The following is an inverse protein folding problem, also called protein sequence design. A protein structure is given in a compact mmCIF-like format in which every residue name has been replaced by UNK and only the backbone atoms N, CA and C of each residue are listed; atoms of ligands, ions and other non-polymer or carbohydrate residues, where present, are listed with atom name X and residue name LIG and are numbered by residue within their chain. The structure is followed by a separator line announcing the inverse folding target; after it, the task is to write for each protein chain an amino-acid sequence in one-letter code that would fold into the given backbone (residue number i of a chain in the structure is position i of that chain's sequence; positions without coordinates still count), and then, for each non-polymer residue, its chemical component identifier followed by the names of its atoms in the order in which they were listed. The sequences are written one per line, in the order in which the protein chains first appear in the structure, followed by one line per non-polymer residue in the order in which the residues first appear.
data_IF_926688772720
#
_entry.id   IF_926688772720
#
_cell.length_a   1.000
_cell.length_b   1.000
_cell.length_c   1.000
_cell.angle_alpha   90.00
_cell.angle_beta   90.00
_cell.angle_gamma   90.00
#
_symmetry.space_group_name_H-M   'P 1'
#
loop_
_entity.id
_entity.type
_entity.pdbx_description
1 polymer ?
#
# COMPACT_ATOMS: atom_id res chain seq x y z
N UNK A 1 -17.57 11.33 -9.59
CA UNK A 1 -16.40 10.36 -9.78
C UNK A 1 -16.33 10.20 -10.95
N UNK A 2 -14.90 9.50 -11.25
CA UNK A 2 -14.58 8.78 -13.04
C UNK A 2 -16.11 7.59 -13.13
N UNK A 3 -16.15 7.19 -14.16
CA UNK A 3 -17.21 6.42 -14.55
C UNK A 3 -16.69 5.05 -14.98
N UNK A 4 -14.91 5.07 -15.36
CA UNK A 4 -14.38 4.00 -15.51
C UNK A 4 -13.39 3.58 -14.72
N UNK A 5 -13.46 4.46 -13.80
CA UNK A 5 -13.12 3.34 -12.51
C UNK A 5 -14.14 2.27 -11.68
N UNK A 6 -13.53 1.26 -11.91
CA UNK A 6 -14.12 -0.58 -11.36
C UNK A 6 -14.02 -0.75 -10.17
N UNK A 7 -12.90 -0.12 -9.46
CA UNK A 7 -12.15 -0.55 -7.70
C UNK A 7 -11.40 0.01 -7.46
N UNK A 8 -11.21 0.49 -5.90
CA UNK A 8 -10.21 1.56 -4.97
C UNK A 8 -9.83 -0.20 -4.20
N UNK A 9 -8.43 -0.13 -4.16
CA UNK A 9 -7.92 -1.00 -2.32
C UNK A 9 -7.05 0.21 -2.09
N UNK A 10 -7.03 0.18 -0.79
CA UNK A 10 -6.30 1.38 0.34
C UNK A 10 -5.59 0.78 0.74
N UNK A 11 -4.63 0.76 1.42
CA UNK A 11 -4.29 0.62 2.79
C UNK A 11 -4.19 2.10 4.20
N UNK A 12 -5.11 2.00 4.83
CA UNK A 12 -5.38 3.23 5.55
C UNK A 12 -4.24 3.14 7.05
N UNK A 13 -3.71 3.57 7.35
CA UNK A 13 -3.12 3.90 8.69
C UNK A 13 -2.94 4.98 9.29
N UNK A 14 -3.42 5.35 10.64
CA UNK A 14 -3.38 5.81 11.46
C UNK A 14 -4.35 7.52 10.50
N UNK A 15 -5.36 7.15 10.18
CA UNK A 15 -6.17 8.32 9.74
C UNK A 15 -6.51 9.33 10.78
N UNK A 16 -6.74 11.00 10.71
CA UNK A 16 -7.11 11.79 11.38
C UNK A 16 -8.70 12.03 11.06
N UNK A 17 -9.59 12.31 12.14
CA UNK A 17 -11.12 12.04 11.86
C UNK A 17 -11.57 12.77 10.64
N UNK A 18 -11.00 14.29 10.36
CA UNK A 18 -11.13 14.59 8.76
C UNK A 18 -10.00 14.61 7.92
N UNK A 19 -10.21 13.26 7.65
CA UNK A 19 -9.87 12.59 6.55
C UNK A 19 -9.66 12.87 5.29
N UNK A 20 -9.26 13.32 4.05
CA UNK A 20 -10.35 13.45 2.77
C UNK A 20 -10.05 12.06 2.47
N UNK A 21 -8.96 11.59 2.39
CA UNK A 21 -9.21 10.10 1.83
C UNK A 21 -10.30 9.08 2.01
N UNK A 22 -10.53 9.18 3.56
CA UNK A 22 -11.94 8.70 3.99
C UNK A 22 -13.00 8.86 3.24
N UNK A 23 -12.90 10.55 3.10
CA UNK A 23 -13.99 11.24 2.23
C UNK A 23 -14.51 10.68 0.89
N UNK A 24 -13.52 10.72 0.22
CA UNK A 24 -13.14 10.06 -1.24
C UNK A 24 -13.28 8.68 -1.39
N UNK A 25 -12.85 7.95 -0.21
CA UNK A 25 -13.74 6.25 -0.68
C UNK A 25 -14.71 5.96 0.15
N UNK A 26 -15.53 6.91 0.60
CA UNK A 26 -17.16 6.88 0.75
C UNK A 26 -17.57 7.38 -0.24
N UNK A 27 -17.50 8.50 -1.32
CA UNK A 27 -17.84 8.82 -2.40
C UNK A 27 -17.69 8.00 -3.28
N UNK A 28 -16.66 7.08 -3.32
CA UNK A 28 -16.45 6.07 -4.52
C UNK A 28 -17.21 4.78 -4.21
N UNK A 29 -17.29 4.56 -2.99
CA UNK A 29 -18.31 3.18 -2.79
C UNK A 29 -19.94 3.54 -3.12
N UNK A 30 -20.25 5.13 -2.69
CA UNK A 30 -21.41 5.57 -2.82
C UNK A 30 -21.56 5.13 -4.38
N UNK A 31 -20.74 5.74 -5.07
CA UNK A 31 -21.15 5.89 -6.62
C UNK A 31 -21.02 4.24 -7.29
N UNK A 32 -20.44 3.60 -6.57
CA UNK A 32 -20.72 2.05 -6.96
C UNK A 32 -19.55 1.52 -7.30
N UNK A 33 -18.47 1.90 -6.62
CA UNK A 33 -17.45 1.63 -6.97
C UNK A 33 -17.29 -0.22 -5.95
N UNK A 34 -15.97 -1.14 -6.50
CA UNK A 34 -15.65 -1.75 -5.23
C UNK A 34 -14.79 -0.92 -4.88
N UNK A 35 -14.72 -0.69 -3.45
CA UNK A 35 -13.92 -0.10 -2.29
C UNK A 35 -13.16 -0.95 -1.21
N UNK A 36 -11.75 -1.68 -1.33
CA UNK A 36 -11.29 -1.70 -0.38
C UNK A 36 -10.10 -1.39 0.52
N UNK A 37 -11.06 -1.44 1.78
CA UNK A 37 -9.87 -0.31 2.80
C UNK A 37 -9.23 -1.67 3.59
N UNK A 38 -7.87 -1.36 3.66
CA UNK A 38 -7.33 -2.23 5.03
C UNK A 38 -6.89 -1.42 6.20
N UNK A 39 -7.02 -1.91 7.56
CA UNK A 39 -7.59 -0.66 8.45
C UNK A 39 -6.45 -1.37 9.37
N UNK A 40 -5.28 -0.58 9.66
CA UNK A 40 -4.58 -1.26 10.84
C UNK A 40 -5.28 -0.81 12.41
N UNK A 41 -5.88 -1.86 13.84
CA UNK A 41 -6.50 -1.20 14.50
C UNK A 41 -5.27 -0.98 15.40
N UNK A 42 -3.91 -1.91 15.61
CA UNK A 42 -3.08 -2.29 16.77
C UNK A 42 -2.09 -0.81 16.74
N UNK A 43 -2.50 0.21 16.28
CA UNK A 43 -1.95 1.43 16.58
C UNK A 43 -1.95 2.41 17.92
N UNK A 44 -0.87 2.04 19.11
CA UNK A 44 -1.16 2.23 20.57
C UNK A 44 -1.66 3.82 20.41
N UNK A 45 -3.20 3.94 21.08
CA UNK A 45 -3.38 5.40 21.54
C UNK A 45 -4.67 5.97 20.80
N UNK A 46 -5.37 5.70 19.94
CA UNK A 46 -5.83 5.74 18.66
C UNK A 46 -7.30 4.60 18.58
N UNK A 47 -7.51 4.13 19.00
CA UNK A 47 -8.60 2.68 18.44
C UNK A 47 -9.47 3.35 18.65
N UNK A 48 -10.00 4.06 19.43
CA UNK A 48 -11.64 4.51 19.00
C UNK A 48 -11.77 5.26 18.01
N UNK A 49 -11.41 6.14 17.35
CA UNK A 49 -11.05 7.05 16.09
C UNK A 49 -11.10 5.96 15.08
N UNK A 50 -9.79 4.76 15.30
CA UNK A 50 -10.05 3.72 13.70
C UNK A 50 -11.30 3.00 13.93
N UNK A 51 -11.69 2.45 14.84
CA UNK A 51 -13.14 2.04 15.31
C UNK A 51 -14.01 2.52 14.71
N UNK A 52 -13.97 3.82 14.72
CA UNK A 52 -15.79 5.28 14.19
C UNK A 52 -15.36 5.17 13.03
N UNK A 53 -14.25 5.41 12.39
CA UNK A 53 -13.95 5.94 10.20
C UNK A 53 -14.31 4.16 10.16
N UNK A 54 -13.27 3.19 10.57
CA UNK A 54 -13.47 1.88 10.05
C UNK A 54 -15.14 1.29 10.16
N UNK A 55 -16.32 1.56 10.61
CA UNK A 55 -17.67 1.70 10.88
C UNK A 55 -18.19 2.47 9.67
N UNK A 56 -17.91 4.16 9.75
CA UNK A 56 -17.90 4.68 8.43
C UNK A 56 -18.42 4.04 7.02
N UNK A 57 -17.05 3.65 7.14
CA UNK A 57 -16.36 3.38 5.76
C UNK A 57 -17.48 2.05 5.51
N UNK A 58 -18.05 1.17 6.46
CA UNK A 58 -18.14 -0.07 6.33
C UNK A 58 -20.05 0.10 6.00
N UNK A 59 -20.48 1.23 6.49
CA UNK A 59 -21.50 1.72 6.24
C UNK A 59 -21.63 2.65 4.93
N UNK A 60 -21.10 3.03 4.32
CA UNK A 60 -21.12 3.05 3.37
C UNK A 60 -20.54 2.22 1.90
N UNK A 61 -20.75 0.99 2.04
CA UNK A 61 -20.58 -0.31 1.37
C UNK A 61 -18.42 -0.40 1.13
N UNK A 62 -18.19 0.32 1.50
CA UNK A 62 -16.61 -0.25 1.62
C UNK A 62 -15.95 -1.31 2.33
N UNK A 63 -15.71 -2.54 1.34
CA UNK A 63 -15.31 -3.58 2.46
C UNK A 63 -14.19 -3.24 2.83
N UNK A 64 -14.23 -2.96 4.49
CA UNK A 64 -13.18 -2.85 5.54
C UNK A 64 -12.49 -4.23 5.91
N UNK A 65 -11.35 -4.11 5.99
CA UNK A 65 -10.27 -5.67 6.63
C UNK A 65 -9.05 -5.10 7.44
N UNK A 66 -9.41 -5.77 8.30
CA UNK A 66 -8.45 -5.30 9.73
C UNK A 66 -7.67 -6.77 8.86
N UNK A 67 -6.18 -6.32 8.86
CA UNK A 67 -5.04 -6.58 8.71
C UNK A 67 -4.43 -8.38 9.40
N UNK A 68 -3.80 -8.72 8.49
CA UNK A 68 -3.12 -10.25 8.99
C UNK A 68 -2.86 -10.17 10.60
N UNK A 69 -3.79 -11.44 11.32
CA UNK A 69 -3.25 -11.89 12.46
C UNK A 69 -1.98 -12.16 13.06
N UNK A 70 -1.13 -11.06 14.19
CA UNK A 70 -0.18 -11.20 14.33
C UNK A 70 1.08 -10.19 13.72
N UNK A 71 0.87 -10.01 12.71
CA UNK A 71 1.14 -8.98 12.05
C UNK A 71 0.45 -7.45 11.91
N UNK A 72 1.43 -6.30 11.63
CA UNK A 72 1.09 -4.98 11.32
C UNK A 72 1.32 -4.60 9.69
N UNK A 73 0.39 -3.65 9.27
CA UNK A 73 0.54 -3.78 7.88
C UNK A 73 1.32 -2.30 7.84
N UNK A 74 2.33 -2.05 7.39
CA UNK A 74 3.21 -0.80 7.36
C UNK A 74 3.42 0.15 6.35
N UNK A 75 3.22 -0.45 4.90
CA UNK A 75 3.00 -0.38 3.67
C UNK A 75 2.01 0.66 3.38
N UNK A 76 2.05 1.97 2.90
CA UNK A 76 1.40 2.64 2.28
C UNK A 76 1.23 2.63 0.66
N UNK A 77 -0.03 1.93 0.06
CA UNK A 77 -0.20 1.43 -0.85
C UNK A 77 -1.31 2.14 -1.64
N UNK A 78 -2.13 2.21 -2.75
CA UNK A 78 -3.41 2.99 -2.50
C UNK A 78 -3.20 1.88 -4.67
N UNK A 79 -4.19 1.28 -4.91
CA UNK A 79 -3.98 0.77 -6.19
C UNK A 79 -5.93 1.26 -6.79
N UNK A 80 -5.61 2.01 -8.06
CA UNK A 80 -7.07 2.15 -8.80
C UNK A 80 -7.12 1.48 -10.07
N UNK A 81 -8.34 0.64 -10.38
CA UNK A 81 -8.80 -0.25 -11.13
C UNK A 81 -9.72 0.44 -12.12
N UNK A 82 -9.23 0.59 -13.31
CA UNK A 82 -10.08 1.41 -14.58
C UNK A 82 -10.23 0.96 -15.42
N UNK A 83 -11.06 0.97 -16.22
CA UNK A 83 -11.81 0.54 -17.72
C UNK A 83 -10.79 1.66 -18.53
N UNK A 84 -10.14 0.74 -19.36
CA UNK A 84 -9.18 1.29 -20.51
C UNK A 84 -9.61 1.15 -21.81
N UNK A 85 -10.55 1.44 -22.26
CA UNK A 85 -11.37 0.71 -23.69
C UNK A 85 -11.83 -0.92 -23.23
N UNK A 86 -10.90 -1.60 -23.90
CA UNK A 86 -11.19 -3.45 -23.69
C UNK A 86 -10.56 -3.94 -23.14
N UNK A 87 -9.34 -2.39 -22.26
CA UNK A 87 -8.39 -3.80 -21.41
C UNK A 87 -8.63 -2.79 -19.52
N UNK A 88 -8.43 -3.49 -18.62
CA UNK A 88 -8.20 -3.21 -17.57
C UNK A 88 -6.63 -2.67 -17.27
N UNK A 89 -7.04 -1.62 -16.66
CA UNK A 89 -5.53 -0.91 -15.83
C UNK A 89 -5.61 -0.18 -14.35
N UNK A 90 -4.32 -0.38 -14.03
CA UNK A 90 -4.16 -0.73 -12.84
C UNK A 90 -3.25 0.91 -12.31
N UNK A 91 -3.54 1.55 -11.76
CA UNK A 91 -2.64 3.14 -11.17
C UNK A 91 -2.02 2.92 -9.95
N UNK A 92 -1.27 2.96 -9.50
CA UNK A 92 -0.58 2.56 -8.44
C UNK A 92 0.37 3.17 -7.75
N UNK A 93 -0.19 3.89 -6.16
CA UNK A 93 0.81 4.26 -5.97
C UNK A 93 1.12 3.50 -4.56
N UNK A 94 2.64 4.15 -4.65
CA UNK A 94 4.01 3.18 -3.06
C UNK A 94 4.48 4.53 -2.65
N UNK A 95 4.30 4.26 -1.48
CA UNK A 95 4.95 5.57 -0.45
C UNK A 95 5.61 5.03 0.72
N UNK A 96 6.71 6.08 1.29
CA UNK A 96 7.08 5.96 2.47
C UNK A 96 6.49 6.71 3.39
N UNK A 97 5.95 7.33 3.33
CA UNK A 97 4.79 8.20 4.29
C UNK A 97 3.64 7.45 4.26
N UNK A 98 2.89 7.91 5.04
CA UNK A 98 1.17 7.55 5.17
C UNK A 98 0.13 8.79 4.87
N UNK A 99 -0.88 8.82 4.87
CA UNK A 99 -2.01 9.53 3.67
C UNK A 99 -2.64 10.76 4.78
N UNK A 100 -1.78 10.75 5.77
CA UNK A 100 -2.01 12.08 6.62
C UNK A 100 -1.38 13.45 6.29
N UNK A 101 -2.64 14.28 6.00
CA UNK A 101 -2.25 15.35 5.22
C UNK A 101 -1.55 15.96 5.73
N UNK A 102 -2.04 16.47 7.70
CA UNK A 102 -1.04 17.25 8.21
C UNK A 102 0.54 17.05 8.42
N UNK A 103 0.61 15.60 9.23
CA UNK A 103 2.17 14.88 8.68
C UNK A 103 3.01 15.38 7.12
N UNK A 104 1.88 15.36 6.00
CA UNK A 104 2.58 15.48 5.22
C UNK A 104 3.73 16.73 4.29
N UNK A 105 2.97 17.58 5.52
CA UNK A 105 3.84 19.34 5.35
C UNK A 105 4.86 19.03 6.36
N UNK A 106 5.02 18.10 7.23
CA UNK A 106 6.43 18.01 7.99
C UNK A 106 7.33 17.01 7.86
N UNK A 107 6.90 16.10 7.16
CA UNK A 107 7.79 14.93 6.87
C UNK A 107 8.40 15.05 5.75
N UNK A 108 9.57 14.53 5.73
CA UNK A 108 9.79 14.16 3.84
C UNK A 108 9.83 12.66 3.77
N UNK A 109 8.93 12.70 2.51
CA UNK A 109 7.99 11.31 2.27
C UNK A 109 8.46 11.11 0.33
N UNK A 110 9.05 9.68 0.56
CA UNK A 110 8.58 9.58 -1.19
C UNK A 110 7.64 8.76 -1.59
N UNK A 111 6.97 9.09 -2.95
CA UNK A 111 5.60 8.37 -3.39
C UNK A 111 5.38 8.04 -4.88
N UNK A 112 5.80 6.94 -5.34
CA UNK A 112 5.62 6.56 -6.94
C UNK A 112 4.25 6.81 -7.19
N UNK A 113 4.24 7.02 -8.61
CA UNK A 113 2.49 6.82 -8.87
C UNK A 113 3.05 6.08 -10.36
N UNK A 114 2.83 5.07 -10.67
CA UNK A 114 3.19 4.02 -11.33
C UNK A 114 1.86 3.53 -12.20
N UNK A 115 1.76 3.08 -13.72
CA UNK A 115 0.96 2.08 -14.62
C UNK A 115 1.28 1.36 -15.14
N UNK A 116 2.39 1.02 -14.10
CA UNK A 116 3.29 -0.31 -14.81
C UNK A 116 2.90 -1.65 -14.73
N UNK A 117 2.34 -2.58 -15.25
CA UNK A 117 1.29 -3.68 -15.76
C UNK A 117 1.85 -4.59 -14.42
N UNK A 118 3.49 -5.12 -14.45
CA UNK A 118 4.16 -5.64 -13.26
C UNK A 118 4.36 -5.31 -11.64
N UNK A 119 4.49 -3.92 -11.80
CA UNK A 119 4.22 -3.54 -10.56
C UNK A 119 2.63 -3.70 -9.83
N UNK A 120 1.33 -3.47 -11.13
CA UNK A 120 0.33 -3.38 -10.74
C UNK A 120 -0.30 -4.81 -10.36
N UNK A 121 0.71 -5.92 -11.20
CA UNK A 121 0.26 -6.73 -10.46
C UNK A 121 0.44 -7.37 -8.98
N UNK A 122 1.99 -7.12 -9.02
CA UNK A 122 2.29 -7.56 -7.37
C UNK A 122 1.50 -6.60 -6.65
N UNK A 123 0.98 -5.32 -6.30
CA UNK A 123 0.05 -4.87 -5.69
C UNK A 123 -1.49 -5.58 -5.36
N UNK A 124 -1.40 -6.34 -6.71
CA UNK A 124 -3.21 -6.88 -6.46
C UNK A 124 -2.89 -8.12 -5.79
N UNK A 125 -1.99 -8.85 -5.80
CA UNK A 125 -1.41 -10.01 -4.95
C UNK A 125 -0.93 -9.69 -3.59
N UNK A 126 -0.45 -8.61 -3.30
CA UNK A 126 -0.28 -8.27 -1.88
C UNK A 126 -1.76 -7.75 -1.17
N UNK A 127 -2.70 -6.72 -2.25
CA UNK A 127 -3.55 -7.02 -1.25
C UNK A 127 -4.60 -8.16 -1.25
N UNK A 128 -4.51 -9.49 -2.16
CA UNK A 128 -5.08 -10.68 -2.49
C UNK A 128 -4.43 -11.15 -0.82
N UNK A 129 -3.17 -11.06 -0.22
CA UNK A 129 -2.30 -11.49 0.83
C UNK A 129 -3.11 -10.82 2.25
N UNK A 130 -2.67 -9.33 1.62
CA UNK A 130 -3.61 -8.72 2.82
C UNK A 130 -4.92 -9.06 3.01
N UNK A 131 -5.79 -9.29 2.22
CA UNK A 131 -7.27 -9.81 2.44
C UNK A 131 -7.67 -11.03 2.96
N UNK A 132 -6.35 -11.91 3.40
CA UNK A 132 -6.43 -13.44 3.45
C UNK A 132 -6.84 -14.17 2.71
N UNK A 133 -7.08 -13.85 1.16
CA UNK A 133 -7.27 -14.83 0.15
C UNK A 133 -6.12 -15.19 -0.59
N UNK A 134 -4.90 -15.36 0.03
CA UNK A 134 -3.72 -16.02 -0.43
C UNK A 134 -2.32 -16.26 0.66
N UNK A 135 -1.51 -16.76 -0.09
CA UNK A 135 -0.02 -16.95 0.91
C UNK A 135 1.34 -16.82 0.48
N UNK A 136 0.81 -16.00 -0.78
CA UNK A 136 2.20 -15.34 -1.52
C UNK A 136 3.31 -14.98 -0.63
N UNK A 137 4.41 -15.39 -1.19
CA UNK A 137 5.60 -14.19 -0.60
C UNK A 137 6.31 -14.00 -0.95
N UNK A 138 6.54 -13.99 -2.80
CA UNK A 138 7.54 -13.69 -3.35
C UNK A 138 6.96 -13.06 -4.65
N UNK A 139 7.50 -12.05 -5.27
CA UNK A 139 6.92 -10.87 -5.84
C UNK A 139 7.51 -10.82 -6.95
N UNK A 140 7.69 -9.90 -7.98
CA UNK A 140 8.11 -10.00 -9.36
C UNK A 140 9.31 -8.57 -9.02
N UNK A 141 8.29 -7.21 -8.58
CA UNK A 141 9.31 -6.18 -8.24
C UNK A 141 9.50 -5.62 -6.82
N UNK A 142 8.30 -5.94 -5.98
CA UNK A 142 8.32 -5.26 -4.47
C UNK A 142 9.12 -6.19 -3.75
N UNK A 143 9.65 -5.99 -2.29
CA UNK A 143 9.78 -7.08 -1.58
C UNK A 143 9.48 -6.75 -0.09
N UNK A 144 8.51 -7.70 0.54
CA UNK A 144 7.52 -7.87 1.48
C UNK A 144 7.92 -7.88 2.56
N UNK A 145 7.50 -7.64 3.50
CA UNK A 145 8.13 -8.43 4.84
C UNK A 145 6.82 -8.88 5.28
N UNK A 146 7.19 -10.47 6.29
CA UNK A 146 8.35 -10.45 6.64
C UNK A 146 9.46 -11.40 5.88
N UNK A 147 9.06 -11.52 4.78
CA UNK A 147 9.68 -12.89 3.89
C UNK A 147 11.05 -12.19 3.08
N UNK A 148 10.34 -11.13 2.41
CA UNK A 148 11.01 -10.68 1.19
C UNK A 148 12.12 -9.42 1.10
N UNK A 149 11.66 -8.77 2.30
CA UNK A 149 12.68 -7.71 2.38
C UNK A 149 14.13 -8.41 2.68
N UNK A 150 14.31 -9.05 3.76
CA UNK A 150 15.86 -9.83 4.22
C UNK A 150 16.38 -9.98 2.81
N UNK A 151 15.98 -11.36 2.15
CA UNK A 151 16.33 -11.96 1.17
C UNK A 151 17.06 -10.77 -0.11
N UNK A 152 16.23 -10.10 -0.11
CA UNK A 152 16.49 -8.99 -1.57
C UNK A 152 16.97 -8.27 -1.27
N UNK A 153 17.78 -7.61 0.23
CA UNK A 153 18.62 -6.90 0.75
C UNK A 153 20.05 -7.69 0.78
N UNK A 154 20.11 -8.81 1.27
CA UNK A 154 21.13 -9.46 1.63
C UNK A 154 21.68 -10.45 -0.26
N UNK A 155 20.50 -10.02 -1.06
CA UNK A 155 21.08 -10.44 -2.06
C UNK A 155 21.94 -9.56 -3.08
N UNK A 156 21.08 -7.95 -2.59
CA UNK A 156 21.90 -6.98 -3.24
C UNK A 156 23.26 -6.84 -2.81
N UNK A 157 23.41 -6.71 -1.45
CA UNK A 157 24.40 -7.12 -0.59
C UNK A 157 25.83 -7.82 -1.49
N UNK A 158 25.32 -8.42 -1.76
CA UNK A 158 26.00 -9.84 -2.81
C UNK A 158 26.47 -9.59 -3.83
N UNK A 159 25.52 -9.15 -4.65
CA UNK A 159 25.96 -8.51 -6.17
C UNK A 159 26.77 -7.31 -5.85
N UNK A 160 26.85 -6.23 -4.95
CA UNK A 160 28.17 -4.80 -4.75
C UNK A 160 29.27 -5.88 -4.30
N UNK A 161 29.42 -6.98 -3.91
CA UNK A 161 30.39 -7.31 -3.18
C UNK A 161 30.90 -8.12 -3.96
N UNK A 162 30.44 -8.59 -5.33
CA UNK A 162 31.33 -9.45 -6.50
C UNK A 162 31.23 -8.37 -7.59
N UNK A 163 31.05 -7.64 -7.96
CA UNK A 163 31.10 -6.31 -8.63
C UNK A 163 32.48 -5.55 -7.98
N UNK A 164 32.30 -5.22 -6.93
CA UNK A 164 34.08 -4.59 -5.65
C UNK A 164 34.90 -6.03 -6.17
N UNK A 165 34.71 -7.17 -5.93
CA UNK A 165 35.95 -7.96 -6.20
C UNK A 165 36.37 -8.39 -7.67
N UNK A 166 35.22 -7.79 -8.47
CA UNK A 166 35.91 -7.89 -10.19
C UNK A 166 36.77 -6.50 -10.27
N UNK A 167 36.87 -6.03 -9.50
CA UNK A 167 37.38 -4.62 -9.55
C UNK A 167 36.47 -3.55 -10.58
N UNK A 168 35.10 -3.68 -9.98
CA UNK A 168 34.32 -2.56 -11.00
C UNK A 168 34.11 -1.47 -10.05
N UNK A 169 33.04 -0.54 -9.89
CA UNK A 169 32.57 0.44 -9.21
C UNK A 169 31.12 -0.20 -8.59
N UNK A 170 31.58 -0.03 -7.15
CA UNK A 170 30.81 -1.04 -6.34
C UNK A 170 30.20 0.20 -5.20
N UNK A 171 29.15 0.32 -4.36
CA UNK A 171 28.62 1.01 -3.72
C UNK A 171 26.88 1.01 -2.99
N UNK A 172 27.12 0.93 -1.60
CA UNK A 172 25.59 0.77 -1.19
C UNK A 172 25.52 2.19 -0.38
N UNK A 173 23.68 2.46 -0.50
CA UNK A 173 23.39 3.27 0.11
C UNK A 173 22.12 3.39 0.76
N UNK A 174 22.42 3.94 1.92
CA UNK A 174 20.80 3.49 2.52
C UNK A 174 20.13 4.56 3.49
N UNK A 175 19.13 5.32 3.03
CA UNK A 175 18.45 6.06 3.66
C UNK A 175 17.46 5.60 4.84
N UNK A 176 17.19 5.60 5.85
CA UNK A 176 16.47 4.82 7.16
C UNK A 176 16.57 5.43 8.35
N UNK A 177 15.21 5.69 8.51
CA UNK A 177 15.40 6.85 10.19
C UNK A 177 15.54 6.06 11.14
N UNK A 178 15.59 4.89 11.34
CA UNK A 178 16.24 3.17 12.84
C UNK A 178 16.46 1.86 12.43
#
# INVERSE_FOLDING_TARGET
ADEKVLAIKQTLYRTSGDSPIVDALIDAAEAGKQVVALVEIKARFDEQANITWARTLERAGVHVVYGLVGLKTHCKVSMVVRQEGSTIRRYCHIGTGNYNPKTARLYEDLGILTADPTIGADLTDLFNVLTGYSRQDTYRNILTSPHGIRRGIVRAIGEEIELARAGQTAGIRIKCNS
#
